data_IF_586711125309
#
_entry.id   IF_586711125309
#
_cell.length_a   1.000
_cell.length_b   1.000
_cell.length_c   1.000
_cell.angle_alpha   90.00
_cell.angle_beta   90.00
_cell.angle_gamma   90.00
#
_symmetry.space_group_name_H-M   'P 1'
#
loop_
_entity.id
_entity.type
_entity.pdbx_description
1 polymer ?
#
# COMPACT_ATOMS: atom_id res chain seq x y z
N UNK A 1 28.95 -24.89 3.62
CA UNK A 1 27.79 -24.06 2.67
C UNK A 1 27.11 -23.43 3.09
N UNK A 2 25.88 -21.92 2.85
CA UNK A 2 25.44 -21.25 3.90
C UNK A 2 23.97 -22.21 3.35
N UNK A 3 23.36 -21.89 4.42
CA UNK A 3 21.46 -22.11 4.22
C UNK A 3 20.85 -21.49 3.97
N UNK A 4 19.90 -20.90 3.21
CA UNK A 4 19.18 -20.08 2.78
C UNK A 4 17.86 -20.60 2.17
N UNK A 5 16.71 -19.91 3.24
CA UNK A 5 15.58 -20.32 3.04
C UNK A 5 14.57 -19.13 3.38
N UNK A 6 13.79 -19.53 2.02
CA UNK A 6 12.88 -18.62 1.30
C UNK A 6 11.41 -19.36 2.00
N UNK A 7 11.04 -18.34 3.29
CA UNK A 7 9.33 -18.46 3.43
C UNK A 7 8.10 -18.20 2.84
N UNK A 8 7.72 -17.33 1.99
CA UNK A 8 6.78 -17.26 1.08
C UNK A 8 6.69 -16.88 0.10
N UNK A 9 7.40 -17.50 -0.75
CA UNK A 9 7.62 -17.53 -2.59
C UNK A 9 6.37 -17.44 -3.20
N UNK A 10 5.45 -17.85 -2.74
CA UNK A 10 4.35 -17.58 -3.41
C UNK A 10 3.71 -15.66 -3.93
N UNK A 11 4.51 -15.16 -2.62
CA UNK A 11 3.91 -13.67 -2.13
C UNK A 11 5.42 -12.95 -3.21
N UNK A 12 6.14 -13.70 -4.04
CA UNK A 12 7.18 -12.98 -4.45
C UNK A 12 6.99 -12.46 -6.37
N UNK A 13 5.73 -13.34 -6.59
CA UNK A 13 5.61 -13.27 -8.08
C UNK A 13 6.33 -14.38 -8.90
N UNK A 14 5.62 -14.80 -9.55
CA UNK A 14 6.17 -16.13 -10.94
C UNK A 14 7.00 -15.74 -11.69
N UNK A 15 7.48 -13.88 -11.52
CA UNK A 15 8.79 -14.01 -12.64
C UNK A 15 9.96 -13.74 -11.91
N UNK A 16 10.19 -13.95 -10.85
CA UNK A 16 11.63 -13.99 -10.45
C UNK A 16 11.47 -15.20 -9.76
N UNK A 17 13.10 -15.30 -10.44
CA UNK A 17 14.18 -16.50 -10.77
C UNK A 17 14.70 -16.57 -9.43
N UNK A 18 15.18 -17.20 -8.74
CA UNK A 18 15.67 -17.78 -7.69
C UNK A 18 17.06 -18.77 -7.83
N UNK A 19 17.48 -18.72 -8.58
CA UNK A 19 18.52 -19.75 -9.17
C UNK A 19 19.67 -18.93 -9.31
N UNK A 20 20.02 -17.12 -8.94
CA UNK A 20 20.79 -16.83 -8.18
C UNK A 20 21.09 -16.74 -6.91
N UNK A 21 20.46 -17.40 -6.03
CA UNK A 21 20.70 -17.82 -4.56
C UNK A 21 21.18 -18.89 -4.34
N UNK A 22 21.08 -19.98 -5.39
CA UNK A 22 22.01 -21.15 -5.51
C UNK A 22 23.46 -21.30 -5.91
N UNK A 23 23.77 -19.91 -5.98
CA UNK A 23 25.10 -19.35 -6.36
C UNK A 23 25.57 -19.11 -5.19
N UNK A 24 24.84 -18.95 -3.94
CA UNK A 24 25.68 -18.35 -2.59
C UNK A 24 24.90 -19.41 -1.88
N UNK A 25 24.43 -20.76 -1.70
CA UNK A 25 24.69 -21.52 -0.90
C UNK A 25 23.04 -22.87 -1.43
N UNK A 26 23.13 -23.17 -0.49
CA UNK A 26 22.20 -24.41 -0.27
C UNK A 26 20.28 -23.54 0.00
N UNK A 27 19.64 -23.40 -0.84
CA UNK A 27 18.78 -23.04 -0.72
C UNK A 27 17.10 -23.80 -0.71
N UNK A 28 16.62 -23.66 0.40
CA UNK A 28 15.03 -24.28 0.68
C UNK A 28 14.14 -23.11 0.36
N UNK A 29 13.23 -23.35 -0.48
CA UNK A 29 11.66 -22.82 -0.95
C UNK A 29 10.92 -23.08 -0.49
N UNK A 30 10.11 -23.00 0.72
CA UNK A 30 8.29 -22.28 1.01
C UNK A 30 7.57 -21.82 0.23
N UNK A 31 6.52 -22.18 -0.47
CA UNK A 31 5.38 -21.14 -1.19
C UNK A 31 4.42 -20.44 0.13
N UNK A 32 3.93 -21.17 0.96
CA UNK A 32 3.62 -20.53 2.18
C UNK A 32 4.59 -21.09 3.14
N UNK A 33 4.00 -20.33 4.28
CA UNK A 33 5.05 -20.68 5.87
C UNK A 33 3.97 -20.28 6.73
N UNK A 34 3.04 -21.16 7.35
CA UNK A 34 1.98 -21.02 8.57
C UNK A 34 3.01 -20.03 9.70
N UNK A 35 2.35 -19.65 10.59
CA UNK A 35 2.96 -19.28 11.93
C UNK A 35 3.96 -19.88 12.47
N UNK A 36 3.38 -21.34 12.65
CA UNK A 36 3.98 -22.38 13.88
C UNK A 36 4.93 -23.26 13.51
N UNK A 37 5.17 -23.11 11.81
CA UNK A 37 6.24 -23.99 10.98
C UNK A 37 7.18 -22.63 11.28
N UNK A 38 7.27 -21.72 11.19
CA UNK A 38 8.40 -20.54 10.59
C UNK A 38 9.36 -20.86 11.72
N UNK A 39 9.49 -20.90 12.66
CA UNK A 39 10.63 -21.05 13.63
C UNK A 39 11.53 -22.45 13.24
N UNK A 40 10.58 -23.92 13.20
CA UNK A 40 11.25 -24.91 13.02
C UNK A 40 12.27 -24.28 11.57
N UNK A 41 11.58 -23.80 10.20
CA UNK A 41 12.10 -23.73 8.99
C UNK A 41 13.34 -23.13 9.00
N UNK A 42 13.68 -21.74 10.26
CA UNK A 42 14.72 -20.66 9.80
C UNK A 42 15.75 -21.56 10.85
N UNK A 43 15.53 -22.13 11.66
CA UNK A 43 16.31 -22.97 13.05
C UNK A 43 17.77 -23.67 12.04
N UNK A 44 18.54 -22.89 12.40
CA UNK A 44 20.00 -23.12 11.42
C UNK A 44 20.23 -23.17 10.15
N UNK A 45 19.21 -21.95 9.60
CA UNK A 45 19.96 -20.84 8.60
C UNK A 45 20.68 -20.08 8.85
N UNK A 46 21.21 -19.90 7.85
CA UNK A 46 22.20 -18.14 7.70
C UNK A 46 21.14 -17.27 7.28
N UNK A 47 20.67 -17.45 6.04
CA UNK A 47 19.69 -16.05 5.87
C UNK A 47 18.44 -16.62 5.25
N UNK A 48 17.71 -15.72 5.54
CA UNK A 48 15.90 -15.93 5.27
C UNK A 48 15.74 -15.09 4.95
N UNK A 49 14.84 -15.13 3.52
CA UNK A 49 14.33 -14.58 2.69
C UNK A 49 12.69 -14.65 3.09
N UNK A 50 12.32 -13.43 3.23
CA UNK A 50 10.53 -13.28 3.61
C UNK A 50 10.02 -11.50 2.39
N UNK A 51 8.51 -12.08 2.66
CA UNK A 51 7.73 -10.88 2.11
C UNK A 51 6.92 -10.67 2.87
N UNK A 52 5.65 -11.60 3.47
CA UNK A 52 4.61 -11.01 4.56
C UNK A 52 4.53 -11.87 5.49
N UNK A 53 5.36 -12.98 5.49
CA UNK A 53 5.82 -13.53 7.19
C UNK A 53 5.86 -13.00 8.14
N UNK A 54 5.13 -12.79 9.47
CA UNK A 54 5.75 -11.82 10.61
C UNK A 54 6.49 -12.87 11.52
N UNK A 55 7.40 -12.30 11.70
CA UNK A 55 8.86 -12.75 12.47
C UNK A 55 8.68 -11.40 13.97
N UNK A 56 8.13 -12.04 14.96
CA UNK A 56 8.51 -11.89 16.52
C UNK A 56 9.19 -12.80 17.13
N UNK A 57 9.24 -12.45 18.78
CA UNK A 57 10.27 -13.21 19.77
C UNK A 57 9.74 -14.86 19.43
N UNK A 58 8.29 -15.26 18.84
CA UNK A 58 8.02 -16.63 19.41
C UNK A 58 8.30 -17.29 17.98
N UNK A 59 8.61 -16.50 16.50
CA UNK A 59 9.49 -17.30 15.62
C UNK A 59 10.95 -17.30 15.61
N UNK A 60 11.44 -16.36 16.58
CA UNK A 60 12.79 -16.21 16.45
C UNK A 60 13.33 -17.65 17.33
N UNK A 61 14.44 -18.49 17.04
CA UNK A 61 14.70 -19.90 17.59
C UNK A 61 15.79 -19.13 19.10
N UNK A 62 16.45 -19.35 19.97
CA UNK A 62 16.87 -19.48 21.41
C UNK A 62 18.10 -19.87 20.66
N UNK A 63 18.55 -20.77 19.91
CA UNK A 63 20.06 -21.66 19.54
C UNK A 63 19.34 -21.72 17.79
N UNK A 64 20.35 -21.07 16.95
CA UNK A 64 20.87 -21.25 15.28
C UNK A 64 19.81 -20.33 14.73
N UNK A 65 19.47 -19.26 15.56
CA UNK A 65 18.72 -17.58 15.07
C UNK A 65 19.32 -17.79 13.79
N UNK A 66 18.83 -17.17 12.57
CA UNK A 66 19.57 -17.24 11.36
C UNK A 66 20.63 -15.48 11.78
N UNK A 67 21.58 -15.21 10.78
CA UNK A 67 22.32 -14.62 10.72
C UNK A 67 21.76 -13.16 9.87
N UNK A 68 20.92 -13.46 9.38
CA UNK A 68 20.13 -12.38 9.20
C UNK A 68 18.72 -12.96 8.27
N UNK A 69 18.21 -11.53 8.20
CA UNK A 69 16.24 -11.74 7.71
C UNK A 69 16.58 -10.63 6.37
N UNK A 70 16.43 -10.78 5.50
CA UNK A 70 16.10 -10.73 3.98
C UNK A 70 14.55 -9.89 3.90
N UNK A 71 13.62 -8.98 3.76
CA UNK A 71 12.62 -8.51 3.06
C UNK A 71 12.31 -8.05 1.98
N UNK A 72 11.84 -8.81 1.31
CA UNK A 72 11.66 -9.10 -0.22
C UNK A 72 10.72 -7.92 -0.37
N UNK A 73 10.55 -6.71 0.68
CA UNK A 73 9.50 -5.80 0.15
C UNK A 73 10.34 -4.62 0.79
N UNK A 74 9.80 -2.95 0.48
CA UNK A 74 9.92 -1.78 1.30
C UNK A 74 9.32 -1.56 2.78
N UNK A 75 8.62 -2.20 3.10
CA UNK A 75 7.63 -2.36 3.90
C UNK A 75 8.28 -3.13 5.22
N UNK A 76 8.64 -3.15 6.27
CA UNK A 76 9.07 -4.25 7.20
C UNK A 76 8.58 -4.21 8.47
N UNK A 77 7.21 -3.86 8.54
CA UNK A 77 6.24 -3.54 9.94
C UNK A 77 5.88 -5.19 10.52
N UNK A 78 5.97 -5.95 9.78
CA UNK A 78 6.22 -7.53 9.55
C UNK A 78 7.40 -8.56 10.45
N UNK A 79 8.09 -7.64 11.02
CA UNK A 79 9.62 -7.66 11.64
C UNK A 79 9.34 -7.33 12.38
N UNK A 80 9.71 -7.66 14.05
CA UNK A 80 10.15 -7.26 15.90
C UNK A 80 11.52 -7.38 15.42
N UNK A 81 11.99 -5.87 15.17
CA UNK A 81 13.38 -5.35 14.89
C UNK A 81 13.99 -5.81 16.14
N UNK A 82 13.43 -5.27 17.83
CA UNK A 82 14.11 -5.56 19.26
C UNK A 82 14.02 -6.92 19.26
N UNK A 83 13.02 -8.24 18.95
CA UNK A 83 13.41 -9.04 18.99
C UNK A 83 14.47 -9.61 17.93
N UNK A 84 14.60 -9.35 17.29
CA UNK A 84 15.80 -9.69 16.13
C UNK A 84 17.19 -9.06 16.33
N UNK A 85 17.23 -7.95 17.39
CA UNK A 85 18.27 -7.30 17.91
C UNK A 85 18.78 -8.32 19.42
N UNK A 86 17.85 -8.82 20.10
CA UNK A 86 18.34 -9.60 21.00
C UNK A 86 18.78 -10.73 20.59
N UNK A 87 18.23 -11.50 19.78
CA UNK A 87 18.83 -12.71 19.15
C UNK A 87 20.10 -12.94 18.09
N UNK A 88 20.32 -11.36 17.40
CA UNK A 88 21.69 -11.04 16.91
C UNK A 88 21.44 -11.22 15.33
N UNK A 89 20.25 -10.88 15.34
CA UNK A 89 19.68 -11.25 13.83
C UNK A 89 19.93 -10.38 13.20
N UNK A 90 20.48 -9.95 12.11
CA UNK A 90 20.71 -8.40 10.90
C UNK A 90 18.97 -8.65 10.31
N UNK A 91 18.78 -6.99 10.23
CA UNK A 91 17.43 -7.39 8.67
C UNK A 91 17.85 -6.46 7.67
N UNK A 92 17.51 -6.46 6.76
CA UNK A 92 17.68 -5.85 5.33
C UNK A 92 16.43 -5.99 4.98
N UNK A 93 16.01 -4.81 4.04
CA UNK A 93 15.18 -4.43 3.23
C UNK A 93 15.15 -4.42 1.67
N UNK A 94 14.41 -3.78 1.07
CA UNK A 94 14.61 -3.13 -0.32
C UNK A 94 14.17 -2.48 -0.30
N UNK A 95 14.71 -0.68 -0.55
CA UNK A 95 14.66 0.78 -0.52
C UNK A 95 13.82 0.97 -1.97
N UNK A 96 12.74 1.22 -2.25
CA UNK A 96 12.80 2.07 -3.50
C UNK A 96 12.16 1.43 -4.93
N UNK A 97 12.17 -0.20 -4.76
CA UNK A 97 11.88 -0.86 -5.91
C UNK A 97 10.48 -0.42 -6.36
N UNK A 98 9.73 -0.13 -5.38
CA UNK A 98 7.88 -0.06 -5.87
C UNK A 98 7.29 1.15 -6.01
N UNK A 99 8.04 2.30 -6.18
CA UNK A 99 8.14 4.13 -6.15
C UNK A 99 7.13 3.93 -7.17
N UNK A 100 7.48 3.87 -8.30
CA UNK A 100 6.83 3.90 -9.55
C UNK A 100 5.42 3.39 -9.58
N UNK A 101 5.71 1.81 -9.13
CA UNK A 101 4.10 0.88 -9.24
C UNK A 101 3.47 1.73 -8.47
N UNK A 102 3.98 2.02 -7.36
CA UNK A 102 2.73 2.58 -6.38
C UNK A 102 2.37 3.88 -6.99
N UNK A 103 3.16 5.00 -6.99
CA UNK A 103 3.00 5.54 -7.77
C UNK A 103 1.27 5.77 -8.96
N UNK A 104 1.96 4.79 -9.69
CA UNK A 104 0.95 4.73 -10.65
C UNK A 104 -0.42 4.04 -10.45
N UNK A 105 -0.14 3.29 -9.58
CA UNK A 105 -1.19 2.70 -9.07
C UNK A 105 -2.23 3.99 -8.11
N UNK A 106 -1.85 4.96 -7.45
CA UNK A 106 -2.53 5.89 -6.69
C UNK A 106 -2.96 6.77 -7.71
N UNK A 107 -2.18 7.33 -8.41
CA UNK A 107 -3.06 8.38 -9.53
C UNK A 107 -3.92 7.59 -10.54
N UNK A 108 -3.74 6.08 -10.65
CA UNK A 108 -4.71 5.30 -11.51
C UNK A 108 -6.24 5.36 -10.56
N UNK A 109 -5.76 4.63 -9.23
CA UNK A 109 -7.24 5.14 -8.56
C UNK A 109 -8.01 6.23 -8.52
N UNK A 110 -6.84 7.81 -8.21
CA UNK A 110 -7.20 9.05 -8.27
C UNK A 110 -8.61 9.43 -9.21
N UNK A 111 -7.51 9.23 -10.78
CA UNK A 111 -8.45 9.71 -11.63
C UNK A 111 -9.52 9.01 -12.38
N UNK A 112 -9.64 7.49 -11.81
CA UNK A 112 -10.39 6.32 -11.55
C UNK A 112 -11.92 6.69 -10.83
N UNK A 113 -12.13 7.54 -9.69
CA UNK A 113 -12.74 7.75 -8.48
C UNK A 113 -12.77 9.35 -8.97
N UNK A 114 -12.47 10.01 -9.60
CA UNK A 114 -12.77 11.57 -9.87
C UNK A 114 -13.84 11.23 -10.52
N UNK A 115 -13.27 10.45 -12.49
CA UNK A 115 -13.82 10.83 -13.65
C UNK A 115 -15.04 9.73 -13.62
N UNK A 116 -15.34 8.57 -12.14
CA UNK A 116 -16.11 7.65 -12.41
C UNK A 116 -16.01 6.54 -13.83
N UNK A 117 -14.15 6.76 -13.94
CA UNK A 117 -14.31 5.57 -15.13
C UNK A 117 -15.13 4.08 -14.81
N UNK A 118 -15.07 3.60 -13.59
CA UNK A 118 -15.57 2.11 -13.26
C UNK A 118 -17.29 1.89 -13.91
N UNK A 119 -17.53 3.11 -13.57
CA UNK A 119 -19.35 3.25 -13.64
C UNK A 119 -19.79 3.59 -15.09
N UNK A 120 -18.94 4.15 -15.71
CA UNK A 120 -19.13 4.61 -17.26
C UNK A 120 -18.60 3.41 -18.09
N UNK A 121 -17.56 2.82 -17.29
CA UNK A 121 -17.18 1.40 -18.31
C UNK A 121 -18.43 0.51 -18.01
N UNK A 122 -18.75 -0.03 -17.19
CA UNK A 122 -19.63 -1.39 -16.54
C UNK A 122 -21.30 -0.79 -17.42
N UNK A 123 -21.54 0.74 -17.45
CA UNK A 123 -22.75 0.97 -18.34
C UNK A 123 -22.73 0.41 -20.07
N UNK A 124 -21.34 0.44 -20.15
CA UNK A 124 -21.21 -0.32 -21.46
C UNK A 124 -21.34 -1.13 -21.77
N UNK A 125 -20.54 -2.27 -20.72
CA UNK A 125 -20.18 -3.49 -20.93
C UNK A 125 -21.65 -4.24 -20.86
N UNK A 126 -22.37 -3.86 -19.55
CA UNK A 126 -23.48 -4.19 -19.87
C UNK A 126 -24.90 -3.82 -20.44
N UNK A 127 -24.52 -3.60 -21.65
CA UNK A 127 -25.77 -2.85 -22.82
C UNK A 127 -26.77 -1.09 -22.04
N UNK A 128 -26.41 -0.96 -20.63
CA UNK A 128 -27.59 -0.01 -20.62
C UNK A 128 -27.34 1.46 -21.06
N UNK A 129 -26.06 1.58 -21.83
CA UNK A 129 -25.90 2.83 -22.37
C UNK A 129 -26.24 2.74 -23.85
N UNK A 130 -26.39 1.99 -24.78
CA UNK A 130 -26.72 1.21 -25.61
C UNK A 130 -28.43 1.31 -25.65
N UNK A 131 -29.21 1.09 -24.67
CA UNK A 131 -30.61 0.55 -24.62
C UNK A 131 -30.77 1.86 -24.24
N UNK A 132 -30.52 2.90 -23.92
CA UNK A 132 -30.67 4.27 -22.94
C UNK A 132 -30.54 5.36 -24.23
N UNK A 133 -29.99 5.30 -25.65
CA UNK A 133 -30.80 5.49 -26.66
C UNK A 133 -29.93 6.97 -27.09
N UNK A 134 -29.47 7.55 -26.42
CA UNK A 134 -28.49 9.09 -26.37
C UNK A 134 -27.09 8.44 -26.53
N UNK A 135 -26.86 9.32 -27.14
CA UNK A 135 -24.86 9.57 -27.36
C UNK A 135 -24.07 9.67 -26.59
N UNK A 136 -24.95 10.67 -25.42
CA UNK A 136 -23.66 10.91 -24.09
C UNK A 136 -24.46 10.44 -23.16
N UNK A 137 -23.89 9.70 -22.03
CA UNK A 137 -23.84 9.64 -20.68
C UNK A 137 -23.67 10.78 -19.55
N UNK A 138 -24.25 11.30 -19.29
CA UNK A 138 -24.18 12.67 -18.14
C UNK A 138 -24.01 12.38 -16.50
N UNK A 139 -24.53 11.00 -16.47
CA UNK A 139 -24.21 11.26 -15.01
C UNK A 139 -23.74 9.79 -14.85
N UNK A 140 -22.96 9.68 -13.73
CA UNK A 140 -22.35 11.05 -12.58
C UNK A 140 -21.50 11.94 -13.26
N UNK A 141 -21.95 13.28 -13.09
CA UNK A 141 -21.05 14.08 -13.18
C UNK A 141 -19.39 14.00 -12.88
N UNK A 142 -18.80 14.51 -13.11
CA UNK A 142 -17.64 14.96 -12.45
C UNK A 142 -16.65 16.19 -12.64
N UNK A 143 -15.74 16.57 -12.22
CA UNK A 143 -15.03 17.78 -12.11
C UNK A 143 -13.61 17.12 -12.71
N UNK A 144 -13.42 18.37 -13.22
CA UNK A 144 -11.80 18.67 -14.08
C UNK A 144 -10.49 18.29 -12.95
N UNK A 145 -9.70 17.46 -12.73
CA UNK A 145 -8.51 17.66 -11.63
C UNK A 145 -7.92 18.67 -11.90
N UNK A 146 -7.46 19.29 -12.60
CA UNK A 146 -6.94 20.39 -12.57
C UNK A 146 -7.64 21.53 -11.78
N UNK A 147 -6.67 22.48 -11.07
CA UNK A 147 -6.96 23.60 -10.15
C UNK A 147 -7.52 22.59 -8.61
N UNK A 148 -7.93 21.56 -8.40
CA UNK A 148 -7.81 21.04 -7.23
C UNK A 148 -6.50 20.83 -6.23
N UNK A 149 -6.68 21.25 -5.62
CA UNK A 149 -6.15 20.67 -4.29
C UNK A 149 -5.63 19.44 -3.81
N UNK A 150 -4.45 18.40 -3.98
CA UNK A 150 -4.04 17.38 -4.02
C UNK A 150 -3.21 17.50 -2.67
N UNK A 151 -3.96 16.79 -1.26
CA UNK A 151 -2.99 16.70 -0.67
C UNK A 151 -1.81 15.64 -0.06
N UNK A 152 -0.80 15.48 -0.08
CA UNK A 152 0.01 14.24 0.05
C UNK A 152 0.82 14.05 1.16
N UNK A 153 -0.22 13.16 1.87
CA UNK A 153 0.27 12.45 3.61
C UNK A 153 1.72 11.48 3.46
N UNK A 154 2.76 12.13 3.89
CA UNK A 154 4.25 11.13 3.90
C UNK A 154 5.09 11.33 2.18
N UNK A 155 5.40 12.73 2.05
CA UNK A 155 6.22 13.14 1.36
C UNK A 155 7.78 12.67 1.43
N UNK A 156 7.67 10.99 1.35
CA UNK A 156 9.01 10.27 0.97
C UNK A 156 9.16 10.16 -0.37
N UNK A 157 10.00 8.87 -1.00
CA UNK A 157 10.21 8.52 -2.25
C UNK A 157 8.71 8.34 -2.81
N UNK A 158 7.86 7.51 -2.48
CA UNK A 158 6.61 7.63 -3.32
C UNK A 158 5.82 8.34 -3.26
N UNK A 159 5.51 8.73 -2.10
CA UNK A 159 4.81 10.45 -2.45
C UNK A 159 5.08 11.66 -2.91
N UNK A 160 6.54 12.05 -3.08
CA UNK A 160 7.80 12.85 -4.45
C UNK A 160 6.71 12.68 -5.51
N UNK A 161 7.10 11.52 -5.81
CA UNK A 161 6.81 11.08 -7.43
C UNK A 161 5.04 11.28 -7.51
N UNK A 162 4.11 10.63 -6.68
CA UNK A 162 2.72 11.45 -6.78
C UNK A 162 2.78 13.24 -6.87
N UNK A 163 3.17 13.71 -5.94
CA UNK A 163 3.25 15.18 -5.93
C UNK A 163 3.75 15.91 -7.51
N UNK A 164 4.98 15.19 -7.94
CA UNK A 164 4.96 15.67 -9.38
C UNK A 164 4.29 15.14 -10.39
N UNK A 165 3.21 14.09 -10.75
CA UNK A 165 2.45 13.67 -11.39
C UNK A 165 1.44 14.39 -11.25
N UNK A 166 1.04 14.74 -10.13
CA UNK A 166 -0.21 15.67 -9.66
C UNK A 166 -0.02 17.52 -10.08
N UNK A 167 1.25 17.52 -9.51
CA UNK A 167 1.04 19.16 -10.38
C UNK A 167 1.36 19.12 -11.82
N UNK A 168 1.89 17.82 -12.71
CA UNK A 168 1.52 17.59 -14.48
C UNK A 168 0.38 17.92 -14.55
N UNK A 169 -0.74 17.27 -14.00
CA UNK A 169 -2.16 17.12 -14.01
C UNK A 169 -2.40 18.50 -13.62
N UNK A 170 -2.39 20.29 -12.96
CA UNK A 170 -2.61 21.00 -13.04
C UNK A 170 -3.03 21.14 -11.54
N UNK A 171 -2.92 20.09 -10.38
CA UNK A 171 -3.29 20.29 -9.02
C UNK A 171 -2.14 21.41 -8.43
N UNK A 172 -3.13 22.15 -7.48
CA UNK A 172 -2.11 22.70 -6.13
C UNK A 172 -1.67 21.61 -5.32
N UNK A 173 -0.54 21.22 -5.20
CA UNK A 173 0.16 20.33 -3.99
C UNK A 173 0.46 20.63 -3.38
N UNK A 174 -0.23 20.14 -1.91
CA UNK A 174 0.16 20.05 -0.36
C UNK A 174 0.94 19.07 -0.24
N UNK A 175 1.70 19.00 0.60
CA UNK A 175 2.73 18.04 1.39
C UNK A 175 2.63 17.93 2.87
N UNK A 176 3.32 16.49 3.29
CA UNK A 176 3.58 16.95 4.58
C UNK A 176 4.53 15.62 4.91
N UNK A 177 5.04 15.95 6.13
CA UNK A 177 6.45 15.46 6.24
C UNK A 177 6.77 15.04 8.02
N UNK A 178 7.32 14.06 8.42
CA UNK A 178 7.46 14.08 9.90
C UNK A 178 9.20 14.85 9.90
N UNK A 179 9.58 15.38 9.22
CA UNK A 179 10.51 16.36 9.19
C UNK A 179 10.38 17.60 8.60
N UNK A 180 9.94 18.32 8.96
CA UNK A 180 9.57 19.97 7.82
C UNK A 180 10.89 20.17 6.62
N UNK A 181 10.41 20.69 5.67
CA UNK A 181 11.41 21.07 4.66
C UNK A 181 11.64 22.44 4.53
N UNK A 182 10.52 22.99 5.18
CA UNK A 182 10.18 24.79 4.74
C UNK A 182 8.78 24.65 4.05
N UNK A 183 8.30 23.69 3.03
CA UNK A 183 7.64 23.91 1.75
C UNK A 183 6.86 23.18 2.40
N UNK A 184 6.69 21.73 2.86
CA UNK A 184 5.44 20.68 3.72
C UNK A 184 5.01 21.85 4.36
N UNK A 185 3.33 21.34 4.73
CA UNK A 185 2.29 22.13 5.78
C UNK A 185 2.32 20.98 6.82
N UNK A 186 1.54 21.62 7.60
CA UNK A 186 1.22 20.53 8.94
C UNK A 186 0.24 19.74 8.50
N UNK A 187 -0.25 18.46 9.23
CA UNK A 187 -0.93 17.56 8.95
C UNK A 187 -2.81 18.15 8.97
N UNK A 188 -3.04 19.14 9.69
CA UNK A 188 -4.39 19.98 10.26
C UNK A 188 -4.45 21.00 8.60
N UNK A 189 -3.84 21.50 8.26
CA UNK A 189 -3.41 22.26 6.91
C UNK A 189 -3.95 21.64 5.98
N UNK A 190 -2.87 20.57 5.64
CA UNK A 190 -3.39 19.83 5.07
C UNK A 190 -4.52 19.07 4.03
N UNK A 191 -5.36 18.84 5.50
CA UNK A 191 -6.81 17.97 5.33
C UNK A 191 -7.85 19.23 5.48
N UNK A 192 -7.58 20.29 5.63
CA UNK A 192 -8.31 21.17 5.50
C UNK A 192 -8.68 21.86 4.18
N UNK A 193 -7.56 21.82 3.51
CA UNK A 193 -7.07 22.64 2.18
C UNK A 193 -7.16 21.39 0.82
N UNK A 194 -7.29 20.25 1.12
CA UNK A 194 -7.29 19.37 0.40
C UNK A 194 -8.49 18.59 -0.33
N UNK A 195 -8.92 18.53 -1.65
CA UNK A 195 -9.87 17.81 -2.55
C UNK A 195 -9.79 16.50 -2.44
N UNK A 196 -8.18 16.14 -2.67
CA UNK A 196 -7.75 14.74 -2.64
C UNK A 196 -6.77 14.72 -1.74
N UNK A 197 -6.95 13.86 -0.58
CA UNK A 197 -5.98 13.35 0.30
C UNK A 197 -5.36 12.00 -0.03
N UNK A 198 -4.22 11.68 -0.26
CA UNK A 198 -2.77 10.40 -0.72
C UNK A 198 -2.40 10.19 0.57
N UNK A 199 -2.11 8.85 0.91
CA UNK A 199 -1.34 8.54 2.26
C UNK A 199 -0.36 7.86 1.75
N UNK A 200 0.77 7.95 2.37
CA UNK A 200 1.90 7.05 1.72
C UNK A 200 3.03 7.48 2.89
N UNK A 201 3.00 7.79 4.31
CA UNK A 201 3.44 7.26 5.28
C UNK A 201 3.70 5.64 5.73
N UNK A 202 4.91 5.85 6.43
CA UNK A 202 5.24 4.10 6.99
C UNK A 202 4.07 3.91 8.00
N UNK A 203 4.14 2.67 8.16
CA UNK A 203 2.99 2.54 9.84
C UNK A 203 4.08 2.35 10.66
N UNK A 204 4.18 3.15 12.02
CA UNK A 204 4.94 3.42 12.81
C UNK A 204 4.18 3.65 14.33
N UNK A 205 4.38 3.60 15.72
CA UNK A 205 3.74 3.85 16.22
C UNK A 205 2.96 5.19 16.53
N UNK A 206 3.65 6.31 15.79
CA UNK A 206 3.33 7.38 15.42
C UNK A 206 1.99 7.48 15.04
N UNK A 207 1.95 6.79 13.86
CA UNK A 207 1.24 7.02 12.09
C UNK A 207 -0.03 5.69 12.67
N UNK A 208 -0.05 4.73 13.61
CA UNK A 208 -0.91 4.38 13.92
C UNK A 208 -2.01 4.66 14.28
N UNK A 209 -3.15 4.35 13.14
CA UNK A 209 -4.61 5.33 13.08
C UNK A 209 -4.31 7.19 13.07
N UNK A 210 -3.26 7.57 12.43
CA UNK A 210 -3.25 8.81 12.15
C UNK A 210 -4.13 9.78 11.24
N UNK A 211 -5.37 8.98 10.35
CA UNK A 211 -6.18 9.42 10.13
C UNK A 211 -7.77 8.79 11.14
N UNK A 212 -8.05 9.25 11.92
CA UNK A 212 -9.31 8.29 12.32
C UNK A 212 -10.81 9.72 12.23
N UNK A 213 -11.44 9.83 13.01
CA UNK A 213 -12.47 10.52 13.31
C UNK A 213 -12.14 12.03 13.23
N UNK A 214 -11.11 12.40 13.67
CA UNK A 214 -11.06 13.51 14.39
C UNK A 214 -10.22 14.00 12.86
N UNK A 215 -9.23 13.23 12.29
CA UNK A 215 -8.39 14.25 11.14
C UNK A 215 -9.54 13.90 9.87
N UNK A 216 -10.68 12.65 9.86
CA UNK A 216 -11.62 13.27 8.32
C UNK A 216 -13.02 14.48 9.10
N UNK A 217 -13.04 14.35 10.00
CA UNK A 217 -13.27 15.43 10.62
C UNK A 217 -13.06 17.02 9.76
N UNK A 218 -11.74 17.25 10.02
CA UNK A 218 -11.20 18.34 9.19
C UNK A 218 -11.12 18.21 7.88
N UNK A 219 -11.51 17.57 7.15
CA UNK A 219 -11.23 17.37 5.97
C UNK A 219 -12.88 18.17 5.26
N UNK A 220 -12.55 18.68 3.81
CA UNK A 220 -13.44 18.80 3.16
C UNK A 220 -14.61 18.02 2.69
N UNK A 221 -15.65 18.12 2.85
CA UNK A 221 -16.55 17.23 2.31
C UNK A 221 -16.87 17.03 1.45
N UNK A 222 -16.73 15.72 0.69
CA UNK A 222 -16.78 15.26 -0.45
C UNK A 222 -15.19 14.84 -0.87
N UNK A 223 -14.29 14.81 0.25
CA UNK A 223 -12.68 14.56 -0.34
C UNK A 223 -12.71 12.46 -0.63
N UNK A 224 -11.66 12.85 -1.59
CA UNK A 224 -11.39 11.64 -2.46
C UNK A 224 -10.36 11.31 -1.62
N UNK A 225 -10.19 10.31 -0.65
CA UNK A 225 -9.37 9.93 0.44
C UNK A 225 -8.84 8.66 -0.64
N UNK A 226 -7.52 7.80 -0.45
CA UNK A 226 -6.70 6.90 -0.78
C UNK A 226 -5.40 6.49 0.25
N UNK A 227 -5.51 5.18 0.71
CA UNK A 227 -4.39 4.86 1.17
C UNK A 227 -3.91 3.50 0.32
N UNK A 228 -2.66 4.35 0.45
CA UNK A 228 -1.62 3.55 -0.11
C UNK A 228 -0.61 2.90 0.73
N UNK A 229 -0.59 3.49 1.95
CA UNK A 229 0.65 3.10 2.57
C UNK A 229 0.39 1.74 3.42
N UNK A 230 -0.12 1.85 4.55
CA UNK A 230 -1.22 0.32 5.24
C UNK A 230 -2.26 0.98 5.98
N UNK A 231 -3.04 0.03 5.51
CA UNK A 231 -4.56 -0.38 6.61
C UNK A 231 -4.11 0.59 7.89
N UNK A 232 -3.55 0.40 8.63
CA UNK A 232 -4.06 0.65 10.00
C UNK A 232 -2.68 2.12 10.20
N UNK A 233 -2.75 2.65 9.23
CA UNK A 233 -2.48 4.38 9.28
C UNK A 233 -3.75 4.84 9.53
N UNK A 234 -5.24 4.31 8.97
CA UNK A 234 -6.26 4.80 8.92
C UNK A 234 -7.08 4.31 9.85
N UNK A 235 -8.10 4.93 10.83
CA UNK A 235 -9.07 4.29 11.30
C UNK A 235 -10.16 3.70 10.17
N UNK A 236 -10.07 2.01 9.97
CA UNK A 236 -10.89 1.58 8.65
C UNK A 236 -12.52 2.04 9.12
N UNK A 237 -12.80 1.68 10.39
CA UNK A 237 -13.91 1.74 10.84
C UNK A 237 -15.39 2.97 10.38
N UNK A 238 -14.14 3.66 11.45
CA UNK A 238 -14.02 5.64 10.99
C UNK A 238 -14.59 5.99 9.60
N UNK A 239 -13.35 5.54 8.59
CA UNK A 239 -13.23 5.92 7.14
C UNK A 239 -14.49 5.36 6.41
N UNK A 240 -15.45 4.33 6.76
CA UNK A 240 -16.31 3.24 6.33
C UNK A 240 -17.44 4.15 6.70
N UNK A 241 -17.77 4.61 8.19
CA UNK A 241 -18.52 5.57 8.57
C UNK A 241 -18.71 7.12 7.79
N UNK A 242 -17.62 7.53 7.88
CA UNK A 242 -17.25 9.02 6.86
C UNK A 242 -17.66 8.60 5.41
N UNK A 243 -17.69 7.75 5.40
CA UNK A 243 -17.72 7.40 3.51
C UNK A 243 -19.42 7.50 3.22
N UNK A 244 -20.11 6.24 4.66
CA UNK A 244 -21.37 6.50 4.31
C UNK A 244 -22.12 7.38 4.54
N UNK A 245 -21.93 8.47 5.71
CA UNK A 245 -21.88 10.12 5.24
C UNK A 245 -21.88 11.16 4.74
N UNK A 246 -20.99 10.62 4.02
CA UNK A 246 -20.86 11.19 2.43
C UNK A 246 -19.85 12.59 3.08
N UNK A 247 -18.99 12.28 4.10
CA UNK A 247 -18.32 13.20 4.89
C UNK A 247 -16.67 13.01 3.69
N UNK A 248 -16.16 11.78 3.43
CA UNK A 248 -15.34 10.97 2.35
C UNK A 248 -16.65 10.99 1.03
N UNK A 249 -16.05 11.40 0.31
CA UNK A 249 -17.14 11.73 -1.22
C UNK A 249 -16.41 10.22 -1.81
N UNK A 250 -15.26 10.26 -2.24
CA UNK A 250 -14.79 8.69 -2.54
C UNK A 250 -13.69 8.25 -2.38
N UNK A 251 -13.59 7.17 -2.00
CA UNK A 251 -12.63 5.92 -1.01
C UNK A 251 -11.77 5.14 -2.67
N UNK A 252 -10.21 5.65 -2.10
CA UNK A 252 -9.74 4.17 -3.05
C UNK A 252 -8.36 3.49 -1.53
N UNK A 253 -8.68 2.29 -2.03
CA UNK A 253 -7.29 1.22 -1.03
C UNK A 253 -6.56 0.15 -1.48
N UNK A 254 -5.67 0.34 -1.28
CA UNK A 254 -4.79 -0.60 -1.75
C UNK A 254 -4.37 -1.40 -0.50
N UNK A 255 -4.36 -1.26 0.85
CA UNK A 255 -4.12 -1.91 1.65
C UNK A 255 -4.96 -2.09 2.87
N UNK A 256 -4.83 -2.74 3.70
CA UNK A 256 -5.95 -3.34 5.21
C UNK A 256 -4.96 -3.96 5.99
N UNK A 257 -6.18 -3.39 7.16
CA UNK A 257 -5.18 -3.50 8.87
C UNK A 257 -5.21 -5.03 8.72
N UNK A 258 -5.99 -6.20 8.24
CA UNK A 258 -5.50 -7.51 8.15
C UNK A 258 -5.42 -7.83 6.29
N UNK A 259 -4.65 -8.82 5.91
CA UNK A 259 -4.90 -8.84 4.77
C UNK A 259 -4.57 -10.97 4.40
N UNK A 260 -5.80 -10.94 3.62
CA UNK A 260 -6.38 -10.93 2.93
C UNK A 260 -7.65 -10.00 4.25
N UNK A 261 -8.51 -8.91 3.89
CA UNK A 261 -9.45 -8.76 4.77
C UNK A 261 -10.63 -9.80 4.70
N UNK A 262 -11.33 -10.08 6.23
CA UNK A 262 -12.26 -11.06 6.19
C UNK A 262 -13.39 -10.32 5.81
N UNK A 263 -15.10 -10.83 5.61
CA UNK A 263 -16.09 -10.56 5.82
C UNK A 263 -16.95 -9.36 7.05
N UNK A 264 -16.23 -9.56 8.14
CA UNK A 264 -16.20 -8.66 9.52
C UNK A 264 -15.68 -7.54 9.36
N UNK A 265 -14.84 -7.49 8.05
CA UNK A 265 -13.92 -5.84 7.97
C UNK A 265 -14.90 -4.77 7.71
N UNK A 266 -14.59 -3.80 8.20
CA UNK A 266 -15.73 -2.68 7.95
C UNK A 266 -15.75 -2.28 6.41
N UNK A 267 -14.71 -2.45 5.58
CA UNK A 267 -14.79 -2.31 3.92
C UNK A 267 -15.57 -3.30 3.62
N UNK A 268 -15.94 -4.27 3.60
CA UNK A 268 -16.86 -5.36 3.47
C UNK A 268 -18.31 -4.64 2.99
N UNK A 269 -18.44 -4.37 4.13
CA UNK A 269 -19.84 -3.73 3.63
C UNK A 269 -20.26 -2.89 2.44
N UNK A 270 -18.82 -1.85 1.85
CA UNK A 270 -18.94 -0.52 1.61
C UNK A 270 -18.62 -1.48 -0.05
N UNK A 271 -17.48 -2.63 -0.36
CA UNK A 271 -17.26 -2.84 -1.41
C UNK A 271 -17.89 -2.79 -2.53
N UNK A 272 -18.78 -2.42 -2.66
CA UNK A 272 -19.76 -2.77 -3.84
C UNK A 272 -20.41 -1.53 -4.40
N UNK A 273 -19.87 0.14 -3.79
CA UNK A 273 -20.04 0.82 -3.92
C UNK A 273 -19.57 1.50 -5.08
N UNK A 274 -20.09 2.45 -6.02
CA UNK A 274 -19.45 3.04 -7.53
C UNK A 274 -18.05 4.01 -7.13
N UNK A 275 -18.04 4.80 -5.86
CA UNK A 275 -17.65 5.63 -5.08
C UNK A 275 -15.93 5.32 -4.30
N UNK A 276 -16.01 3.24 -4.12
CA UNK A 276 -15.10 2.88 -3.58
C UNK A 276 -14.21 1.98 -4.68
N UNK A 277 -13.04 2.12 -4.78
CA UNK A 277 -12.03 1.40 -5.27
C UNK A 277 -10.86 0.23 -4.46
N UNK A 278 -11.19 -0.79 -3.73
CA UNK A 278 -10.54 -1.30 -3.10
C UNK A 278 -9.81 -2.50 -4.04
N UNK A 279 -8.37 -2.68 -3.56
CA UNK A 279 -7.63 -3.32 -4.83
C UNK A 279 -6.87 -4.32 -3.88
N UNK A 280 -6.31 -5.43 -4.12
CA UNK A 280 -5.63 -6.09 -3.64
C UNK A 280 -4.01 -5.94 -3.36
N UNK A 281 -3.32 -5.44 -2.93
CA UNK A 281 -1.82 -4.82 -3.18
C UNK A 281 -1.39 -5.05 -4.75
N UNK A 282 -2.31 -4.17 -5.58
CA UNK A 282 -1.82 -4.35 -6.87
C UNK A 282 -0.41 -3.92 -7.46
N UNK A 283 0.54 -2.85 -6.79
CA UNK A 283 1.83 -2.90 -7.32
C UNK A 283 2.50 -3.91 -6.92
N UNK A 284 2.71 -5.08 -6.30
CA UNK A 284 3.02 -6.35 -6.08
C UNK A 284 2.91 -7.00 -7.37
N UNK A 285 1.94 -6.84 -8.21
CA UNK A 285 1.59 -7.33 -9.45
C UNK A 285 2.51 -6.88 -10.46
N UNK A 286 3.40 -5.84 -10.48
CA UNK A 286 4.17 -5.21 -11.12
C UNK A 286 5.14 -6.19 -12.28
N UNK A 287 4.90 -6.81 -13.61
CA UNK A 287 5.76 -7.55 -14.18
C UNK A 287 7.32 -6.46 -14.78
N UNK A 288 8.30 -7.11 -14.30
CA UNK A 288 9.07 -5.91 -14.98
C UNK A 288 9.69 -6.09 -16.28
N UNK A 289 9.10 -5.70 -17.48
CA UNK A 289 10.15 -5.66 -18.72
C UNK A 289 11.26 -5.28 -18.94
N UNK A 290 11.94 -6.22 -18.90
CA UNK A 290 13.51 -5.81 -19.50
C UNK A 290 14.64 -5.10 -18.66
N UNK A 291 14.61 -4.81 -17.25
CA UNK A 291 14.98 -4.55 -16.14
C UNK A 291 15.68 -5.67 -15.52
N UNK A 292 17.10 -6.49 -16.03
CA UNK A 292 17.65 -7.74 -15.03
C UNK A 292 17.93 -6.97 -13.60
N UNK A 293 17.27 -7.16 -12.96
CA UNK A 293 18.19 -6.58 -11.39
C UNK A 293 19.09 -7.85 -11.60
N UNK A 294 20.56 -7.30 -12.21
CA UNK A 294 21.54 -7.47 -11.74
C UNK A 294 21.69 -7.21 -10.03
N UNK A 295 21.91 -8.28 -9.02
CA UNK A 295 22.23 -7.42 -7.57
C UNK A 295 24.15 -7.00 -7.84
N UNK A 296 24.08 -5.37 -7.69
CA UNK A 296 25.38 -4.75 -7.12
C UNK A 296 25.48 -4.81 -5.74
#
# INVERSE_FOLDING_TARGET
>A
MRKIVVLDAGTLGDDLSLLSLETEGEVTVYRVSPPETVRERITGADAVILNKVKIGEDQLPDEGAPGIICVAATGFDNIDLEACRRHGVAVANVRGYSSESVMQVTVGLVLSLITHLPTYCAATADGSYTRGGNANMLSPSYHEIAGLTWGIVGAGKIGSRVADVARALGCRVLTNRRHPDGVSVDLPTLLRESDIVTIHTPLTPETRGLIGEREIAMMKDGVILVNMARGAVTDEAAVAAALEAGKIGALGCDVYSVEPFPESHPFYAIRDRENVLLTPICPGALTRRGRGVSPR
#
